data_IF_142561885868
#
_entry.id   IF_142561885868
#
_cell.length_a   1.000
_cell.length_b   1.000
_cell.length_c   1.000
_cell.angle_alpha   90.00
_cell.angle_beta   90.00
_cell.angle_gamma   90.00
#
_symmetry.space_group_name_H-M   'P 1'
#
loop_
_entity.id
_entity.type
_entity.pdbx_description
1 polymer ?
#
# COMPACT_ATOMS: atom_id res chain seq x y z
N UNK A 1 12.22 -11.21 -7.87
CA UNK A 1 12.05 -10.34 -8.68
C UNK A 1 13.02 -9.44 -8.41
N UNK A 2 14.44 -9.10 -9.31
CA UNK A 2 15.59 -8.40 -8.78
C UNK A 2 15.03 -6.98 -9.85
N UNK A 3 14.26 -5.84 -9.27
CA UNK A 3 14.51 -4.54 -10.20
C UNK A 3 15.66 -4.10 -9.97
N UNK A 4 16.52 -3.62 -11.18
CA UNK A 4 17.47 -3.13 -11.36
C UNK A 4 17.87 -2.30 -11.44
N UNK A 5 17.24 -0.79 -10.88
CA UNK A 5 17.16 0.28 -10.22
C UNK A 5 16.79 1.11 -9.09
N UNK A 6 17.79 1.24 -7.75
CA UNK A 6 17.13 1.11 -6.76
C UNK A 6 16.35 3.11 -6.52
N UNK A 7 16.57 3.45 -7.50
CA UNK A 7 15.36 4.76 -7.45
C UNK A 7 14.35 4.24 -8.39
N UNK A 8 13.98 3.29 -8.53
CA UNK A 8 12.45 2.77 -9.17
C UNK A 8 11.60 1.54 -8.93
N UNK A 9 12.57 0.99 -7.29
CA UNK A 9 12.78 -0.01 -6.77
C UNK A 9 10.91 0.17 -5.75
N UNK A 10 10.55 0.98 -5.91
CA UNK A 10 9.13 1.27 -5.59
C UNK A 10 8.06 1.03 -6.16
N UNK A 11 7.21 0.35 -4.82
CA UNK A 11 5.78 -0.04 -5.58
C UNK A 11 4.73 0.84 -4.93
N UNK A 12 4.14 1.42 -5.73
CA UNK A 12 2.69 2.27 -5.43
C UNK A 12 1.66 1.55 -5.31
N UNK A 13 0.78 1.72 -3.78
CA UNK A 13 -0.83 0.72 -3.69
C UNK A 13 -1.45 1.97 -3.26
N UNK A 14 -2.33 2.03 -4.29
CA UNK A 14 -3.61 3.07 -3.95
C UNK A 14 -4.65 2.17 -3.64
N UNK A 15 -5.36 2.28 -2.42
CA UNK A 15 -6.79 1.82 -2.47
C UNK A 15 -7.87 2.26 -1.50
N UNK A 16 -8.91 2.22 -1.40
CA UNK A 16 -10.08 2.54 -0.63
C UNK A 16 -10.12 1.83 0.86
N UNK A 17 -10.29 2.43 2.14
CA UNK A 17 -10.72 1.14 2.94
C UNK A 17 -11.70 2.54 3.90
N UNK A 18 -11.86 1.42 5.15
CA UNK A 18 -13.06 1.78 6.33
C UNK A 18 -12.25 2.16 7.53
N UNK A 19 -12.06 3.13 7.97
CA UNK A 19 -11.19 3.48 9.40
C UNK A 19 -12.04 4.55 9.87
N UNK A 20 -12.58 4.09 11.38
CA UNK A 20 -13.42 4.50 12.10
C UNK A 20 -14.83 5.50 11.88
N UNK A 21 -15.47 3.83 11.26
CA UNK A 21 -16.41 4.09 10.16
C UNK A 21 -16.62 4.70 9.33
N UNK A 22 -15.50 5.88 8.63
CA UNK A 22 -15.37 6.56 7.62
C UNK A 22 -14.73 5.96 6.43
N UNK A 23 -15.23 5.95 4.93
CA UNK A 23 -14.36 5.73 3.71
C UNK A 23 -13.37 6.58 3.44
N UNK A 24 -11.95 6.13 3.16
CA UNK A 24 -10.51 6.83 3.16
C UNK A 24 -9.85 5.95 2.11
N UNK A 25 -9.48 7.07 1.31
CA UNK A 25 -8.67 6.29 0.70
C UNK A 25 -7.02 6.59 1.12
N UNK A 26 -6.06 5.38 0.97
CA UNK A 26 -4.78 4.89 1.71
C UNK A 26 -4.27 4.99 0.43
N UNK A 27 -2.90 5.49 0.29
CA UNK A 27 -1.63 5.55 -0.68
C UNK A 27 -0.38 5.39 -0.13
N UNK A 28 0.05 4.11 -0.48
CA UNK A 28 1.71 3.30 0.55
C UNK A 28 2.21 3.97 -0.88
N UNK A 29 3.87 4.20 -0.49
CA UNK A 29 4.82 4.19 -1.07
C UNK A 29 5.87 2.92 -0.31
N UNK A 30 5.77 1.81 -0.69
CA UNK A 30 6.64 0.76 -0.80
C UNK A 30 8.20 0.23 -1.27
N UNK A 31 9.43 -0.12 -0.50
CA UNK A 31 10.28 -0.54 -1.08
C UNK A 31 10.34 -1.87 -1.76
N UNK A 32 11.62 -2.36 -2.26
CA UNK A 32 11.48 -3.93 -3.25
C UNK A 32 11.30 -5.21 -2.38
N UNK A 33 11.48 -4.56 -0.51
CA UNK A 33 10.80 -5.66 0.63
C UNK A 33 9.47 -5.47 0.91
N UNK A 34 8.82 -4.77 -0.01
CA UNK A 34 7.74 -4.28 0.70
C UNK A 34 7.52 -3.18 1.96
N UNK A 35 8.73 -3.00 2.51
CA UNK A 35 8.57 -1.84 3.78
C UNK A 35 8.06 -0.90 3.44
N UNK A 36 7.13 -0.38 4.27
CA UNK A 36 6.40 1.17 4.00
C UNK A 36 7.36 2.35 4.32
N UNK A 37 7.44 3.13 2.82
CA UNK A 37 8.23 4.62 3.14
C UNK A 37 7.64 5.47 3.21
N UNK A 38 6.39 5.67 2.70
CA UNK A 38 5.64 6.30 3.27
C UNK A 38 3.73 6.16 3.22
N UNK A 39 3.06 6.83 3.90
CA UNK A 39 1.80 6.46 4.27
C UNK A 39 1.02 8.03 3.93
N UNK A 40 -0.02 7.99 2.84
CA UNK A 40 -0.98 9.14 2.86
C UNK A 40 -2.64 8.61 3.30
N UNK A 41 -3.10 9.44 3.87
CA UNK A 41 -4.73 9.28 4.04
C UNK A 41 -5.32 10.20 3.78
N UNK A 42 -6.71 10.25 3.06
CA UNK A 42 -7.61 11.12 2.69
C UNK A 42 -9.46 10.98 2.77
N UNK A 43 -9.94 12.01 2.79
CA UNK A 43 -11.17 11.31 2.70
C UNK A 43 -11.58 11.38 1.38
N UNK A 44 -12.66 10.36 1.00
CA UNK A 44 -12.95 10.07 -0.38
C UNK A 44 -14.06 10.83 -0.87
N UNK A 45 -14.93 11.74 0.26
CA UNK A 45 -16.02 12.22 -0.02
C UNK A 45 -15.31 13.76 0.10
N UNK A 46 -14.59 14.50 -0.16
CA UNK A 46 -14.29 15.66 0.24
C UNK A 46 -13.31 16.37 -0.94
N UNK A 47 -14.46 17.00 -1.60
CA UNK A 47 -13.69 17.51 -3.21
C UNK A 47 -12.00 18.05 -3.11
N UNK A 48 -11.92 18.45 -1.55
CA UNK A 48 -10.52 18.96 -1.79
C UNK A 48 -9.59 17.58 -1.13
N UNK A 49 -9.59 16.81 -0.94
CA UNK A 49 -9.03 15.80 -0.81
C UNK A 49 -8.20 15.59 0.36
N UNK A 50 -8.75 16.22 1.97
CA UNK A 50 -8.38 16.45 3.37
C UNK A 50 -7.85 15.29 3.63
N UNK A 51 -6.52 15.78 4.31
CA UNK A 51 -6.18 14.19 4.94
C UNK A 51 -6.68 13.94 6.31
N UNK A 52 -6.42 12.55 6.50
CA UNK A 52 -7.10 11.79 7.49
C UNK A 52 -5.71 11.19 8.01
N UNK A 53 -5.69 12.00 9.28
CA UNK A 53 -4.65 11.23 10.61
C UNK A 53 -5.61 9.45 11.26
N UNK A 54 -4.81 8.53 10.44
CA UNK A 54 -5.19 7.13 11.45
C UNK A 54 -4.57 6.85 12.55
N UNK A 55 -4.65 5.68 13.67
CA UNK A 55 -3.78 5.47 14.59
C UNK A 55 -2.31 4.71 14.34
N UNK A 56 -1.31 4.71 14.96
CA UNK A 56 -0.27 3.69 14.00
C UNK A 56 -1.04 2.33 14.12
N UNK A 57 -1.67 1.50 15.50
CA UNK A 57 -2.11 0.46 15.11
C UNK A 57 -2.98 -0.52 13.70
N UNK A 58 -3.63 1.04 13.31
CA UNK A 58 -4.53 0.99 12.30
C UNK A 58 -3.97 0.64 10.93
N UNK A 59 -2.83 1.39 10.60
CA UNK A 59 -1.40 1.77 9.77
C UNK A 59 -0.46 0.43 9.71
N UNK A 60 -0.67 -0.04 10.71
CA UNK A 60 0.10 -1.64 10.59
C UNK A 60 -0.45 -2.58 10.93
N UNK A 61 -1.67 -2.85 10.86
CA UNK A 61 -3.06 -3.47 10.78
C UNK A 61 -2.94 -3.69 8.75
N UNK A 62 -3.26 -2.26 8.23
CA UNK A 62 -3.66 -2.14 7.17
C UNK A 62 -2.07 -2.77 6.19
N UNK A 63 -1.02 -2.16 6.89
CA UNK A 63 -0.16 -2.58 5.70
C UNK A 63 0.59 -4.03 6.33
N UNK A 64 -0.07 -4.36 7.26
CA UNK A 64 0.08 -6.03 6.85
C UNK A 64 -0.62 -6.91 6.36
N UNK A 65 -1.89 -6.30 5.84
CA UNK A 65 -2.73 -7.32 4.74
C UNK A 65 -2.11 -6.67 3.11
N UNK A 66 -1.86 -5.99 3.15
CA UNK A 66 -1.27 -5.27 1.57
C UNK A 66 -0.23 -5.99 1.38
N UNK A 67 1.00 -5.73 2.45
CA UNK A 67 2.14 -6.63 2.24
C UNK A 67 1.91 -8.30 1.67
N UNK A 68 1.26 -8.97 2.74
CA UNK A 68 0.80 -10.34 2.62
C UNK A 68 -0.15 -10.85 1.07
N UNK A 69 -1.64 -9.84 1.00
CA UNK A 69 -1.83 -9.79 -0.22
C UNK A 69 -0.88 -9.54 -1.76
N UNK A 70 0.15 -8.42 -1.44
CA UNK A 70 0.70 -7.84 -2.76
C UNK A 70 2.04 -9.23 -2.74
N UNK A 71 2.38 -9.37 -1.84
CA UNK A 71 3.57 -10.61 -1.57
C UNK A 71 2.94 -11.94 -2.28
N UNK A 72 1.82 -12.15 -2.09
CA UNK A 72 1.12 -13.51 -2.97
C UNK A 72 0.72 -12.96 -4.05
N UNK A 73 0.65 -12.29 -4.61
CA UNK A 73 0.33 -11.97 -6.03
C UNK A 73 1.40 -11.62 -7.02
N UNK A 74 2.49 -10.83 -6.24
CA UNK A 74 4.06 -11.29 -6.92
C UNK A 74 4.59 -12.44 -6.75
N UNK A 75 4.44 -13.32 -6.23
CA UNK A 75 4.75 -15.09 -5.98
C UNK A 75 4.11 -15.75 -7.27
N UNK A 76 2.49 -15.61 -7.50
CA UNK A 76 2.01 -15.76 -8.52
C UNK A 76 2.47 -15.44 -10.04
N UNK A 77 2.63 -13.98 -10.07
CA UNK A 77 3.17 -13.90 -11.04
C UNK A 77 4.19 -14.41 -11.56
N UNK A 78 5.61 -14.10 -10.56
CA UNK A 78 6.96 -15.07 -10.91
C UNK A 78 6.98 -16.71 -11.23
N UNK A 79 5.74 -17.38 -10.82
CA UNK A 79 5.63 -18.90 -11.24
C UNK A 79 5.10 -18.58 -12.40
N UNK A 80 4.07 -17.93 -12.83
CA UNK A 80 3.13 -17.85 -13.82
C UNK A 80 4.40 -17.35 -15.09
N UNK A 81 4.87 -16.70 -15.15
CA UNK A 81 5.94 -15.97 -15.61
C UNK A 81 7.72 -17.01 -15.88
N UNK A 82 8.19 -17.71 -15.29
CA UNK A 82 9.25 -17.99 -14.97
C UNK A 82 9.25 -20.00 -14.88
N UNK A 83 8.10 -20.06 -14.10
CA UNK A 83 7.71 -21.46 -13.48
C UNK A 83 6.63 -22.60 -14.46
#
# INVERSE_FOLDING_TARGET
MKMSNPRRDEVSVLFETMVNEEKINAYYILDHQLTLKRSYYSYISNQNKESVTISQAEEERLLKIVQKELKAFLDKMYQTLYG
#
